data_IF_905219302767
#
_entry.id   IF_905219302767
#
_cell.length_a   1.000
_cell.length_b   1.000
_cell.length_c   1.000
_cell.angle_alpha   90.00
_cell.angle_beta   90.00
_cell.angle_gamma   90.00
#
_symmetry.space_group_name_H-M   'P 1'
#
loop_
_entity.id
_entity.type
_entity.pdbx_description
1 polymer ?
#
# COMPACT_ATOMS: atom_id res chain seq x y z
N UNK A 1 -1.65 -3.09 -8.81
CA UNK A 1 -2.83 -2.17 -7.75
C UNK A 1 -3.71 -3.34 -6.79
N UNK A 2 -4.58 -4.33 -8.04
CA UNK A 2 -5.80 -4.91 -7.47
C UNK A 2 -5.24 -6.44 -7.48
N UNK A 3 -4.65 -6.80 -8.08
CA UNK A 3 -3.64 -8.19 -7.97
C UNK A 3 -3.26 -8.50 -6.80
N UNK A 4 -2.28 -7.87 -6.63
CA UNK A 4 -1.49 -7.59 -5.51
C UNK A 4 -2.58 -7.11 -4.41
N UNK A 5 -3.44 -6.29 -3.92
CA UNK A 5 -4.32 -6.34 -3.10
C UNK A 5 -5.15 -7.81 -2.73
N UNK A 6 -5.53 -8.34 -3.79
CA UNK A 6 -5.68 -9.71 -3.59
C UNK A 6 -4.92 -10.90 -2.79
N UNK A 7 -3.61 -10.27 -3.30
CA UNK A 7 -2.40 -11.40 -2.73
C UNK A 7 -2.08 -11.19 -1.02
N UNK A 8 -1.97 -9.91 -0.87
CA UNK A 8 -2.02 -9.33 0.10
C UNK A 8 -3.02 -9.60 1.07
N UNK A 9 -4.43 -9.83 0.83
CA UNK A 9 -5.92 -9.77 1.33
C UNK A 9 -5.73 -12.23 1.55
N UNK A 10 -5.43 -12.01 1.03
CA UNK A 10 -4.71 -13.67 1.01
C UNK A 10 -3.79 -13.77 2.60
N UNK A 11 -2.56 -13.15 1.98
CA UNK A 11 -1.42 -13.75 2.73
C UNK A 11 -2.37 -13.43 4.67
N UNK A 12 -2.73 -11.87 4.28
CA UNK A 12 -2.76 -11.48 6.09
C UNK A 12 -4.23 -12.36 6.66
N UNK A 13 -5.20 -12.84 5.72
CA UNK A 13 -6.24 -13.67 6.10
C UNK A 13 -5.67 -14.86 6.73
N UNK A 14 -4.57 -15.30 6.24
CA UNK A 14 -4.34 -16.62 6.24
C UNK A 14 -3.17 -16.56 7.64
N UNK A 15 -2.16 -15.39 7.66
CA UNK A 15 -1.73 -15.52 8.81
C UNK A 15 -2.55 -15.00 9.72
N UNK A 16 -3.61 -14.05 10.24
CA UNK A 16 -4.28 -13.83 10.89
C UNK A 16 -5.24 -15.21 11.92
N UNK A 17 -5.39 -16.21 10.55
CA UNK A 17 -5.73 -17.59 11.08
C UNK A 17 -4.98 -18.10 12.25
N UNK A 18 -3.49 -17.67 11.81
CA UNK A 18 -2.36 -18.51 12.32
C UNK A 18 -2.11 -18.20 13.64
N UNK A 19 -2.15 -16.66 13.61
CA UNK A 19 -1.95 -16.23 14.85
C UNK A 19 -2.96 -16.14 15.99
N UNK A 20 -4.43 -16.82 15.64
CA UNK A 20 -5.18 -17.03 16.83
C UNK A 20 -4.98 -18.08 16.66
N UNK A 21 -4.29 -19.10 16.37
CA UNK A 21 -3.39 -20.54 17.38
C UNK A 21 -3.33 -20.04 18.75
N UNK A 22 -3.53 -20.64 19.87
CA UNK A 22 -2.76 -20.40 20.93
C UNK A 22 -1.02 -20.55 20.78
N UNK A 23 -0.74 -21.72 20.52
CA UNK A 23 0.86 -22.01 20.45
C UNK A 23 1.75 -20.64 19.67
N UNK A 24 0.33 -20.32 18.48
CA UNK A 24 1.42 -19.54 17.81
C UNK A 24 1.08 -17.46 18.46
N UNK A 25 -0.13 -17.36 19.16
CA UNK A 25 -0.53 -16.25 19.73
C UNK A 25 0.58 -16.22 21.01
N UNK A 26 0.92 -17.36 21.70
CA UNK A 26 1.66 -17.28 22.63
C UNK A 26 2.76 -16.53 22.59
N UNK A 27 3.41 -16.16 20.90
CA UNK A 27 4.48 -15.86 20.53
C UNK A 27 4.31 -14.64 19.65
N UNK A 28 3.19 -14.24 19.32
CA UNK A 28 2.85 -12.71 18.51
C UNK A 28 2.28 -12.31 19.34
N UNK A 29 1.54 -12.76 20.74
CA UNK A 29 0.86 -11.48 21.00
C UNK A 29 2.04 -10.34 22.00
N UNK A 30 1.60 -9.35 22.27
CA UNK A 30 2.55 -8.16 22.46
C UNK A 30 3.96 -7.47 21.49
N UNK A 31 4.11 -8.68 20.57
CA UNK A 31 5.57 -8.30 19.82
C UNK A 31 4.65 -7.50 18.66
N UNK A 32 6.07 -7.20 17.76
CA UNK A 32 5.74 -6.17 16.52
C UNK A 32 4.75 -7.06 15.47
N UNK A 33 5.13 -8.56 15.50
CA UNK A 33 4.44 -9.33 14.28
C UNK A 33 2.40 -8.76 14.23
N UNK A 34 2.21 -8.55 15.34
CA UNK A 34 0.69 -8.45 15.30
C UNK A 34 0.82 -6.63 14.73
N UNK A 35 1.90 -5.98 14.69
CA UNK A 35 1.66 -4.63 13.49
C UNK A 35 1.92 -5.30 12.22
N UNK A 36 2.87 -6.31 12.10
CA UNK A 36 3.66 -6.27 10.96
C UNK A 36 1.97 -6.84 9.80
N UNK A 37 1.42 -7.99 10.65
CA UNK A 37 0.06 -8.38 10.32
C UNK A 37 -0.91 -7.13 9.72
N UNK A 38 -0.56 -6.53 10.80
CA UNK A 38 -2.07 -5.28 10.58
C UNK A 38 -1.53 -4.17 9.48
N UNK A 39 -0.40 -4.01 9.11
CA UNK A 39 -0.01 -3.25 8.19
C UNK A 39 -0.04 -4.08 6.91
N UNK A 40 0.16 -5.72 6.62
CA UNK A 40 0.20 -6.30 5.32
C UNK A 40 -1.23 -6.20 4.86
N UNK A 41 -2.30 -6.05 5.99
CA UNK A 41 -3.59 -5.86 5.83
C UNK A 41 -4.23 -4.71 5.17
N UNK A 42 -3.37 -3.63 6.20
CA UNK A 42 -3.82 -2.12 5.74
C UNK A 42 -3.11 -1.48 4.52
N UNK A 43 -1.89 -1.32 3.93
CA UNK A 43 -1.26 -1.03 3.15
C UNK A 43 -0.56 -1.97 2.23
N UNK A 44 -0.95 -3.13 2.20
CA UNK A 44 -1.28 -4.18 1.32
C UNK A 44 -2.21 -4.60 0.75
N UNK A 45 -3.36 -4.46 1.81
CA UNK A 45 -4.71 -5.10 0.86
C UNK A 45 -5.41 -3.60 0.93
N UNK A 46 -5.53 -2.98 1.43
CA UNK A 46 -6.44 -2.05 2.20
C UNK A 46 -6.28 -1.00 1.31
N UNK A 47 -5.27 -0.35 1.22
CA UNK A 47 -4.92 1.14 0.61
C UNK A 47 -4.44 0.25 -0.87
N UNK A 48 -4.08 -0.65 -1.12
CA UNK A 48 -3.58 -0.74 -2.52
C UNK A 48 -4.81 -1.12 -3.74
N UNK A 49 -6.02 -1.79 -2.75
CA UNK A 49 -7.55 -1.71 -3.42
C UNK A 49 -7.95 -0.49 -3.56
N UNK A 50 -8.03 0.19 -2.74
CA UNK A 50 -8.19 1.86 -2.56
C UNK A 50 -7.19 2.32 -3.72
N UNK A 51 -6.27 2.65 -4.04
CA UNK A 51 -5.87 2.94 -5.25
C UNK A 51 -6.28 2.48 -6.24
N UNK A 52 -6.40 1.28 -6.71
CA UNK A 52 -6.37 0.64 -7.87
C UNK A 52 -8.25 1.38 -8.18
N UNK A 53 -8.76 1.41 -7.38
CA UNK A 53 -10.36 1.84 -7.61
C UNK A 53 -10.11 3.43 -8.01
N UNK A 54 -8.91 4.22 -7.36
CA UNK A 54 -9.28 5.51 -7.45
C UNK A 54 -8.23 5.44 -8.63
N UNK A 55 -7.95 5.01 -9.76
CA UNK A 55 -7.27 5.10 -10.77
C UNK A 55 -8.36 4.76 -12.02
N UNK A 56 -9.13 3.97 -11.46
CA UNK A 56 -10.28 3.01 -12.12
C UNK A 56 -11.63 4.47 -12.32
N UNK A 57 -11.94 4.52 -11.24
CA UNK A 57 -13.24 5.80 -11.14
C UNK A 57 -12.40 7.30 -11.49
N UNK A 58 -11.63 7.75 -11.41
CA UNK A 58 -11.11 9.43 -11.37
C UNK A 58 -11.55 9.69 -13.09
N UNK A 59 -10.45 9.14 -14.07
CA UNK A 59 -11.45 9.16 -15.34
C UNK A 59 -12.46 9.36 -15.83
N UNK A 60 -13.11 8.07 -15.08
CA UNK A 60 -14.49 8.22 -15.61
C UNK A 60 -15.45 9.04 -15.34
N UNK A 61 -14.96 10.00 -13.63
CA UNK A 61 -15.57 11.21 -13.28
C UNK A 61 -15.71 11.80 -13.95
N UNK A 62 -14.72 12.67 -14.12
CA UNK A 62 -13.75 13.58 -15.01
C UNK A 62 -14.10 13.54 -16.35
N UNK A 63 -14.81 12.04 -17.10
CA UNK A 63 -14.95 12.06 -18.44
C UNK A 63 -13.38 11.77 -19.28
N UNK A 64 -12.42 11.49 -18.99
CA UNK A 64 -11.03 11.96 -19.53
C UNK A 64 -11.30 9.61 -19.79
N UNK A 65 -10.70 10.05 -21.09
CA UNK A 65 -9.36 8.30 -21.75
C UNK A 65 -9.34 7.67 -20.75
N UNK A 66 -8.01 8.51 -20.29
CA UNK A 66 -6.91 7.56 -19.26
C UNK A 66 -6.53 8.96 -18.12
N UNK A 67 -6.09 8.10 -17.14
CA UNK A 67 -5.04 9.20 -16.31
C UNK A 67 -4.09 10.01 -16.84
N UNK A 68 -3.96 10.88 -16.16
CA UNK A 68 -2.64 11.93 -16.83
C UNK A 68 -1.43 11.48 -17.10
N UNK A 69 -0.53 10.88 -16.12
CA UNK A 69 0.57 9.40 -16.63
C UNK A 69 0.19 8.25 -16.21
N UNK A 70 0.85 7.31 -16.96
CA UNK A 70 0.68 6.06 -16.76
C UNK A 70 1.83 5.47 -15.96
N UNK A 71 2.77 6.06 -16.26
CA UNK A 71 4.00 6.09 -16.04
C UNK A 71 4.30 6.58 -14.09
N UNK A 72 3.60 7.46 -14.18
CA UNK A 72 3.13 7.99 -12.63
C UNK A 72 2.42 6.96 -12.05
N UNK A 73 1.69 6.02 -12.17
CA UNK A 73 0.72 5.26 -11.69
C UNK A 73 1.89 3.89 -11.33
N UNK A 74 2.94 3.71 -12.30
CA UNK A 74 3.47 2.76 -12.00
C UNK A 74 4.64 2.92 -10.90
N UNK A 75 4.93 4.20 -11.16
CA UNK A 75 5.97 4.58 -10.03
C UNK A 75 5.24 4.30 -8.36
N UNK A 76 3.82 4.64 -8.44
CA UNK A 76 3.14 4.77 -7.05
C UNK A 76 3.15 3.19 -6.89
N UNK A 77 3.01 2.50 -7.71
CA UNK A 77 2.56 1.33 -7.35
C UNK A 77 4.16 0.43 -7.36
N UNK A 78 5.31 0.72 -7.42
CA UNK A 78 6.37 0.16 -7.03
C UNK A 78 6.58 0.87 -5.69
N UNK A 79 7.05 2.18 -5.41
CA UNK A 79 6.93 2.88 -4.29
C UNK A 79 5.85 2.15 -2.77
N UNK A 80 4.25 2.17 -3.38
CA UNK A 80 4.10 1.35 -2.31
C UNK A 80 4.33 0.03 -2.14
N UNK A 81 4.60 -1.09 -3.48
CA UNK A 81 4.67 -2.38 -3.10
C UNK A 81 5.94 -2.29 -1.98
N UNK A 82 7.30 -1.71 -2.64
CA UNK A 82 8.31 -1.97 -2.00
C UNK A 82 8.67 -1.40 -0.40
N UNK A 83 7.40 -0.35 -0.28
CA UNK A 83 7.22 0.19 1.02
C UNK A 83 6.54 -0.48 1.98
N UNK A 84 5.47 -1.30 1.48
CA UNK A 84 4.73 -2.42 2.13
C UNK A 84 5.69 -3.50 2.36
N UNK A 85 6.43 -3.88 1.58
CA UNK A 85 7.29 -5.13 1.73
C UNK A 85 8.42 -4.96 2.68
N UNK A 86 9.04 -3.95 2.60
CA UNK A 86 9.83 -3.46 3.81
C UNK A 86 9.24 -3.20 5.11
N UNK A 87 8.39 -2.98 5.48
CA UNK A 87 7.61 -2.71 6.45
C UNK A 87 7.32 -4.36 6.99
N UNK A 88 6.55 -4.72 6.27
CA UNK A 88 6.17 -6.32 6.56
C UNK A 88 7.12 -6.98 6.80
N UNK A 89 8.48 -7.17 6.00
CA UNK A 89 9.65 -7.93 6.73
C UNK A 89 9.94 -7.46 7.65
N UNK A 90 10.09 -6.28 8.04
CA UNK A 90 11.17 -5.62 9.16
C UNK A 90 10.13 -6.14 10.28
N UNK A 91 8.55 -5.96 10.48
CA UNK A 91 8.12 -6.50 11.77
C UNK A 91 7.86 -7.90 11.77
N UNK A 92 7.92 -8.78 10.87
CA UNK A 92 8.29 -10.02 11.05
C UNK A 92 9.58 -10.46 11.85
N UNK A 93 10.49 -10.01 11.12
CA UNK A 93 11.77 -10.37 12.09
C UNK A 93 11.78 -9.62 13.41
N UNK A 94 11.53 -8.20 13.59
CA UNK A 94 11.16 -7.86 14.69
C UNK A 94 10.38 -8.38 15.97
N UNK A 95 8.75 -8.98 15.51
CA UNK A 95 8.10 -9.59 16.25
C UNK A 95 8.43 -10.99 16.90
N UNK A 96 9.50 -11.61 15.51
CA UNK A 96 9.83 -13.27 15.89
C UNK A 96 10.88 -12.67 17.40
N UNK A 97 11.83 -12.15 17.03
CA UNK A 97 12.79 -11.69 18.04
C UNK A 97 12.74 -10.85 19.17
N UNK A 98 11.43 -10.32 19.23
CA UNK A 98 11.19 -10.21 20.91
C UNK A 98 10.57 -11.41 21.57
N UNK A 99 9.74 -12.38 20.77
CA UNK A 99 8.82 -13.42 21.19
C UNK A 99 10.12 -14.33 21.35
N UNK A 100 10.93 -14.15 21.04
CA UNK A 100 12.35 -15.65 21.30
C UNK A 100 12.77 -14.59 23.00
N UNK A 101 13.15 -13.39 22.81
CA UNK A 101 14.14 -13.02 23.30
C UNK A 101 13.38 -13.03 25.18
N UNK A 102 12.14 -12.92 24.64
CA UNK A 102 10.92 -12.47 26.31
C UNK A 102 10.83 -14.55 26.60
N UNK A 103 11.07 -15.26 25.95
CA UNK A 103 11.10 -17.12 26.52
C UNK A 103 11.96 -17.19 26.44
N UNK A 104 13.28 -16.67 26.51
CA UNK A 104 14.57 -17.69 26.68
C UNK A 104 15.30 -17.55 27.72
N UNK A 105 15.08 -18.85 28.56
CA UNK A 105 15.96 -19.02 29.67
C UNK A 105 16.99 -19.79 29.71
N UNK A 106 17.75 -19.32 30.68
CA UNK A 106 19.31 -19.77 30.81
C UNK A 106 19.48 -21.12 31.18
N UNK A 107 20.32 -21.91 31.18
CA UNK A 107 20.34 -23.40 32.15
C UNK A 107 20.36 -23.34 33.62
N UNK A 108 20.75 -22.05 34.13
CA UNK A 108 19.91 -21.53 35.44
C UNK A 108 18.26 -21.30 35.68
N UNK A 109 17.80 -21.58 34.76
CA UNK A 109 16.34 -21.00 34.95
C UNK A 109 15.96 -19.79 34.98
N UNK A 110 16.76 -18.75 34.56
CA UNK A 110 16.63 -17.07 34.56
C UNK A 110 16.28 -16.94 33.77
N UNK A 111 15.43 -15.54 33.22
CA UNK A 111 15.70 -15.33 31.82
C UNK A 111 17.04 -14.51 31.29
N UNK A 112 17.52 -14.79 30.08
CA UNK A 112 18.73 -14.80 29.30
C UNK A 112 18.90 -12.98 28.68
N UNK A 113 17.86 -12.97 28.57
CA UNK A 113 17.38 -11.20 28.19
C UNK A 113 16.71 -10.40 29.19
N UNK A 114 17.04 -9.36 28.96
CA UNK A 114 16.35 -8.40 29.92
C UNK A 114 15.30 -7.14 29.20
N UNK A 115 14.42 -6.45 29.45
CA UNK A 115 13.12 -6.10 28.63
C UNK A 115 14.15 -4.70 27.66
N UNK A 116 15.09 -4.56 28.74
CA UNK A 116 16.20 -3.12 27.92
C UNK A 116 17.19 -3.55 26.87
N UNK A 117 17.33 -4.68 27.05
CA UNK A 117 17.62 -5.45 25.46
C UNK A 117 17.11 -5.92 24.22
N UNK A 118 15.70 -6.19 24.72
CA UNK A 118 15.01 -6.45 23.90
C UNK A 118 15.12 -5.31 23.01
N UNK A 119 14.56 -3.85 23.43
CA UNK A 119 14.38 -2.69 23.19
C UNK A 119 16.06 -2.26 22.43
N UNK A 120 16.66 -2.29 22.34
CA UNK A 120 17.83 -2.09 21.76
C UNK A 120 17.84 -2.75 20.53
N UNK A 121 17.66 -4.50 20.59
CA UNK A 121 17.78 -5.23 19.80
C UNK A 121 16.49 -4.36 18.16
N UNK A 122 16.02 -4.28 18.68
CA UNK A 122 14.55 -3.60 17.98
C UNK A 122 14.66 -2.38 17.21
N UNK A 123 15.49 -1.53 17.97
CA UNK A 123 15.97 -0.85 17.19
C UNK A 123 15.90 -0.32 15.34
N UNK A 124 17.21 -1.12 15.40
CA UNK A 124 17.15 -1.34 13.60
C UNK A 124 16.10 -1.35 12.81
N UNK A 125 14.97 -2.58 13.16
CA UNK A 125 13.61 -2.71 12.95
C UNK A 125 12.73 -1.47 12.94
N UNK A 126 12.63 -0.52 13.87
CA UNK A 126 12.09 0.54 13.93
C UNK A 126 12.62 1.50 12.73
N UNK A 127 13.77 1.68 12.27
CA UNK A 127 14.53 1.92 11.31
C UNK A 127 13.63 2.25 9.93
N UNK A 128 13.74 0.22 9.62
CA UNK A 128 13.43 -0.06 7.98
C UNK A 128 11.57 0.09 8.17
N UNK A 129 11.20 -0.17 9.13
CA UNK A 129 9.44 0.01 9.25
C UNK A 129 9.41 1.91 8.82
N UNK A 130 10.12 2.49 9.72
CA UNK A 130 10.20 4.37 9.23
C UNK A 130 10.38 4.62 7.84
N UNK A 131 11.42 3.76 7.18
CA UNK A 131 11.76 4.11 5.59
C UNK A 131 10.89 3.28 4.80
N UNK A 132 10.38 2.03 5.14
CA UNK A 132 8.96 1.28 4.43
C UNK A 132 7.70 2.58 4.31
N UNK A 133 7.69 2.55 5.69
CA UNK A 133 6.18 4.31 5.42
C UNK A 133 6.73 5.04 4.79
N UNK A 134 7.69 5.77 4.68
CA UNK A 134 7.97 6.97 4.22
C UNK A 134 8.26 6.43 2.74
N UNK A 135 8.57 5.35 2.13
CA UNK A 135 8.40 4.66 1.03
C UNK A 135 7.00 4.96 0.21
N UNK A 136 6.42 4.41 1.47
CA UNK A 136 4.71 4.36 0.60
C UNK A 136 4.15 5.46 1.11
N UNK A 137 4.37 6.33 2.04
CA UNK A 137 3.55 8.06 2.17
C UNK A 137 4.55 8.96 0.72
N UNK A 138 5.55 8.47 -0.20
CA UNK A 138 6.12 9.04 -1.36
C UNK A 138 5.50 8.76 -2.24
N UNK A 139 4.69 7.54 -2.27
CA UNK A 139 3.93 6.78 -3.24
C UNK A 139 2.66 7.14 -3.35
N UNK A 140 2.15 7.68 -2.24
CA UNK A 140 0.81 8.18 -2.25
C UNK A 140 0.92 9.83 -2.80
N UNK A 141 1.97 10.05 -2.20
CA UNK A 141 2.15 12.07 -2.75
C UNK A 141 2.35 11.73 -4.43
N UNK A 142 2.76 11.13 -5.13
CA UNK A 142 3.00 10.49 -6.41
C UNK A 142 1.57 10.32 -6.91
N UNK A 143 0.73 9.75 -6.39
CA UNK A 143 -0.58 9.20 -6.52
C UNK A 143 -1.32 10.23 -6.63
N UNK A 144 -1.25 11.48 -5.68
CA UNK A 144 -2.48 12.46 -5.90
C UNK A 144 -1.93 13.62 -6.20
N UNK A 145 -0.41 13.77 -6.83
CA UNK A 145 -0.17 14.34 -7.87
C UNK A 145 -0.79 14.33 -9.09
N UNK A 146 -0.22 12.49 -9.53
CA UNK A 146 -1.27 12.23 -10.98
C UNK A 146 -3.06 12.76 -11.04
N UNK A 147 -3.42 12.57 -9.79
CA UNK A 147 -4.73 12.89 -9.49
C UNK A 147 -5.31 14.03 -9.59
N UNK A 148 -4.49 14.90 -9.05
CA UNK A 148 -4.75 16.40 -9.28
C UNK A 148 -4.79 16.57 -10.35
N UNK A 149 -3.53 16.72 -10.90
CA UNK A 149 -3.25 16.73 -12.72
C UNK A 149 -4.31 16.04 -13.24
N UNK A 150 -5.00 14.93 -13.53
CA UNK A 150 -6.08 14.36 -14.14
C UNK A 150 -6.99 15.10 -14.23
N UNK A 151 -7.02 15.72 -13.13
CA UNK A 151 -8.31 16.37 -12.65
C UNK A 151 -8.65 18.04 -13.15
N UNK A 152 -7.20 18.78 -13.10
CA UNK A 152 -6.75 20.09 -13.80
C UNK A 152 -6.47 20.09 -15.16
N UNK A 153 -6.44 19.43 -16.19
CA UNK A 153 -5.92 19.16 -17.38
C UNK A 153 -7.20 19.50 -17.98
N UNK A 154 -7.31 20.72 -18.91
CA UNK A 154 -8.50 21.20 -19.56
C UNK A 154 -9.01 20.15 -20.68
N UNK A 155 -10.65 20.00 -20.32
CA UNK A 155 -11.60 18.84 -21.24
C UNK A 155 -10.67 18.75 -22.64
N UNK A 156 -10.56 17.63 -22.86
CA UNK A 156 -10.50 16.74 -24.39
C UNK A 156 -11.58 16.76 -25.24
N UNK A 157 -12.65 17.08 -24.25
CA UNK A 157 -13.97 16.81 -24.87
C UNK A 157 -13.97 18.15 -26.25
N UNK A 158 -14.12 17.49 -27.03
CA UNK A 158 -13.78 17.94 -28.38
C UNK A 158 -15.02 19.71 -28.13
N UNK A 159 -14.78 20.76 -28.58
CA UNK A 159 -15.57 21.54 -28.67
C UNK A 159 -16.59 21.21 -29.31
N UNK A 160 -18.08 21.43 -28.72
CA UNK A 160 -19.55 21.13 -29.63
C UNK A 160 -18.65 21.47 -31.03
N UNK A 161 -18.85 20.48 -31.86
CA UNK A 161 -18.91 20.83 -33.33
C UNK A 161 -19.83 21.85 -33.34
N UNK A 162 -19.65 23.24 -33.63
CA UNK A 162 -20.48 24.10 -33.83
C UNK A 162 -21.34 23.53 -34.91
N UNK A 163 -22.47 24.95 -34.73
CA UNK A 163 -23.51 24.76 -35.82
C UNK A 163 -22.17 25.60 -36.58
N UNK A 164 -21.47 24.80 -37.33
CA UNK A 164 -20.84 25.19 -38.40
C UNK A 164 -21.90 25.30 -39.90
N UNK A 165 -22.11 26.37 -40.29
CA UNK A 165 -23.05 26.04 -41.02
C UNK A 165 -22.56 25.48 -42.39
N UNK A 166 -23.52 24.35 -42.79
CA UNK A 166 -23.15 23.82 -43.85
C UNK A 166 -22.37 24.47 -44.94
N UNK A 167 -21.09 23.97 -45.63
CA UNK A 167 -20.83 24.75 -46.80
C UNK A 167 -21.83 24.97 -48.29
N UNK A 168 -22.12 26.19 -48.40
CA UNK A 168 -22.79 26.12 -49.54
C UNK A 168 -22.80 25.05 -50.84
N UNK A 169 -21.82 24.37 -51.05
CA UNK A 169 -21.07 23.03 -51.64
C UNK A 169 -22.12 22.03 -51.60
N UNK A 170 -22.56 21.96 -50.44
CA UNK A 170 -23.35 20.64 -50.23
C UNK A 170 -24.98 21.05 -49.86
N UNK A 171 -25.47 22.13 -50.46
CA UNK A 171 -26.93 21.96 -50.39
C UNK A 171 -27.44 21.71 -51.99
N UNK A 172 -28.59 20.66 -51.95
CA UNK A 172 -29.21 20.33 -53.43
C UNK A 172 -29.95 21.71 -53.83
N UNK A 173 -29.35 21.32 -55.33
CA UNK A 173 -29.79 22.13 -55.99
C UNK A 173 -31.22 22.21 -56.50
N UNK A 174 -32.26 23.10 -55.89
CA UNK A 174 -33.58 23.21 -56.42
C UNK A 174 -34.06 24.07 -57.87
#
# INVERSE_FOLDING_TARGET
FMMMAAVFYGLTTFEGSFMAIRAVNSLSHYTDWTIGHVHAGALGWVALVTFGSIYAVVPWLWKRESMYSPALVEVHFWLSLAGTLIYVFSMWNSGILQGLMWRTYTESGSLAYSFTDTMIAMHPYYIWRAIGGLLFLLGAIVGLYNVAMTIRRPSDAAAPSGDEPIPASLQPAE
#
